data_IF_328541779197
#
_entry.id   IF_328541779197
#
_cell.length_a   1.000
_cell.length_b   1.000
_cell.length_c   1.000
_cell.angle_alpha   90.00
_cell.angle_beta   90.00
_cell.angle_gamma   90.00
#
_symmetry.space_group_name_H-M   'P 1'
#
loop_
_entity.id
_entity.type
_entity.pdbx_description
1 polymer ?
#
# COMPACT_ATOMS: atom_id res chain seq x y z
N UNK A 1 4.26 -18.55 -3.74
CA UNK A 1 4.35 -17.19 -4.39
C UNK A 1 4.64 -16.61 -6.20
N UNK A 2 3.79 -16.42 -6.82
CA UNK A 2 3.92 -16.12 -8.19
C UNK A 2 4.35 -15.06 -8.17
N UNK A 3 4.62 -14.00 -7.42
CA UNK A 3 4.88 -12.73 -7.25
C UNK A 3 6.04 -12.38 -7.79
N UNK A 4 6.28 -11.09 -8.76
CA UNK A 4 7.64 -10.93 -8.78
C UNK A 4 8.16 -10.49 -7.16
N UNK A 5 9.11 -10.99 -6.77
CA UNK A 5 9.68 -10.44 -5.51
C UNK A 5 9.64 -8.90 -5.38
N UNK A 6 9.26 -8.56 -3.87
CA UNK A 6 9.11 -6.98 -3.60
C UNK A 6 10.93 -6.83 -3.19
N UNK A 7 11.84 -5.85 -3.43
CA UNK A 7 12.75 -5.59 -3.10
C UNK A 7 13.46 -4.15 -2.46
N UNK A 8 13.99 -3.96 -1.76
CA UNK A 8 14.40 -2.84 -1.65
C UNK A 8 15.56 -1.92 -1.95
N UNK A 9 15.44 -0.77 -2.43
CA UNK A 9 17.12 0.06 -2.78
C UNK A 9 17.61 0.12 -2.14
N UNK A 10 19.02 0.54 -2.23
CA UNK A 10 19.78 0.98 -1.53
C UNK A 10 19.85 2.04 -0.31
N UNK A 11 18.47 3.36 -0.84
CA UNK A 11 18.14 3.88 0.34
C UNK A 11 17.15 3.09 1.36
N UNK A 12 16.96 2.25 1.55
CA UNK A 12 15.99 1.38 2.28
C UNK A 12 14.62 1.61 1.68
N UNK A 13 14.18 2.08 0.79
CA UNK A 13 13.04 2.38 0.30
C UNK A 13 12.58 1.10 0.01
N UNK A 14 11.02 0.98 0.26
CA UNK A 14 10.34 -0.67 0.21
C UNK A 14 10.10 0.01 -1.44
N UNK A 15 9.76 -0.76 -2.23
CA UNK A 15 9.39 -0.63 -3.69
C UNK A 15 8.35 -1.56 -3.86
N UNK A 16 7.95 -1.16 -4.92
CA UNK A 16 5.96 -1.93 -5.46
C UNK A 16 6.64 -3.41 -5.47
N UNK A 17 5.56 -4.47 -5.24
CA UNK A 17 5.46 -5.60 -5.16
C UNK A 17 4.25 -5.93 -6.55
N UNK A 18 4.71 -6.86 -7.39
CA UNK A 18 3.82 -7.05 -8.45
C UNK A 18 3.46 -8.74 -8.44
N UNK A 19 2.39 -9.28 -7.86
CA UNK A 19 2.16 -10.73 -8.03
C UNK A 19 1.11 -10.86 -9.46
N UNK A 20 0.86 -12.34 -8.92
CA UNK A 20 -0.32 -12.89 -10.54
C UNK A 20 -1.30 -11.95 -10.30
N UNK A 21 -1.94 -11.17 -8.98
CA UNK A 21 -3.10 -10.71 -9.03
C UNK A 21 -3.05 -9.89 -8.97
N UNK A 22 -2.14 -9.45 -8.21
CA UNK A 22 -2.17 -7.50 -7.29
C UNK A 22 -0.92 -6.81 -8.14
N UNK A 23 -1.25 -5.98 -8.13
CA UNK A 23 -0.05 -4.57 -8.10
C UNK A 23 0.11 -3.89 -6.91
N UNK A 24 0.35 -3.57 -5.78
CA UNK A 24 0.85 -3.62 -4.30
C UNK A 24 1.87 -2.22 -4.66
N UNK A 25 1.24 -1.43 -3.94
CA UNK A 25 1.98 -0.22 -3.52
C UNK A 25 1.96 0.12 -2.37
N UNK A 26 4.13 -0.17 -1.86
CA UNK A 26 3.80 0.05 -0.53
C UNK A 26 4.11 1.40 0.34
N UNK A 27 3.91 1.99 0.93
CA UNK A 27 3.79 3.47 1.76
C UNK A 27 3.63 3.16 3.48
N UNK A 28 4.34 4.10 3.65
CA UNK A 28 4.06 4.43 4.86
C UNK A 28 2.83 5.02 5.76
N UNK A 29 2.69 4.79 6.64
CA UNK A 29 1.04 5.07 7.51
C UNK A 29 0.77 6.86 6.67
N UNK A 30 1.96 7.72 6.98
CA UNK A 30 1.26 9.24 6.65
C UNK A 30 1.14 9.66 5.06
N UNK A 31 1.54 8.57 4.50
CA UNK A 31 1.64 9.18 2.81
C UNK A 31 0.16 7.94 2.45
N UNK A 32 -0.59 7.43 2.98
CA UNK A 32 -1.84 6.90 2.90
C UNK A 32 -2.60 7.59 1.69
N UNK A 33 -2.57 8.53 1.44
CA UNK A 33 -3.35 9.81 0.23
C UNK A 33 -2.79 9.48 -0.99
N UNK A 34 -1.90 9.12 -1.10
CA UNK A 34 -1.37 9.08 -1.87
C UNK A 34 -0.63 7.43 -2.18
N UNK A 35 -1.16 6.96 -1.02
CA UNK A 35 -1.01 5.03 -2.05
C UNK A 35 -2.22 4.69 -2.73
N UNK A 36 -3.14 5.47 -1.73
CA UNK A 36 -4.32 5.29 -2.69
C UNK A 36 -4.66 5.63 -4.16
N UNK A 37 -3.82 6.71 -4.65
CA UNK A 37 -4.37 7.08 -5.79
C UNK A 37 -3.25 6.42 -6.33
N UNK A 38 -2.04 6.04 -6.25
CA UNK A 38 -0.90 5.07 -6.53
C UNK A 38 -1.40 3.63 -6.80
N UNK A 39 -1.64 3.20 -5.76
CA UNK A 39 -2.15 1.86 -5.74
C UNK A 39 -3.40 1.81 -7.38
N UNK A 40 -3.99 2.84 -7.11
CA UNK A 40 -4.94 2.58 -8.22
C UNK A 40 -4.34 2.68 -9.54
N UNK A 41 -3.63 3.67 -9.63
CA UNK A 41 -3.12 3.67 -11.23
C UNK A 41 -1.98 2.93 -11.59
N UNK A 42 -1.59 2.34 -10.67
CA UNK A 42 -0.88 0.73 -10.57
C UNK A 42 -1.39 -0.36 -11.57
N UNK A 43 -2.16 -0.74 -10.39
CA UNK A 43 -3.02 -1.58 -11.02
C UNK A 43 -3.78 -1.55 -12.51
N UNK A 44 -4.51 -0.37 -12.97
CA UNK A 44 -4.82 0.30 -14.01
C UNK A 44 -3.57 -0.02 -15.11
N UNK A 45 -2.14 0.08 -14.62
CA UNK A 45 -1.19 0.01 -15.81
C UNK A 45 -0.65 -1.08 -15.65
N UNK A 46 -0.98 -1.79 -14.77
CA UNK A 46 -0.70 -3.79 -14.69
C UNK A 46 -2.15 -4.10 -15.36
N UNK A 47 -3.28 -4.02 -15.33
CA UNK A 47 -4.33 -4.57 -15.71
C UNK A 47 -4.59 -5.71 -14.22
N UNK A 48 -3.74 -5.70 -13.09
CA UNK A 48 -3.83 -6.02 -12.15
C UNK A 48 -5.32 -5.61 -10.77
N UNK A 49 -5.31 -6.19 -9.93
CA UNK A 49 -6.13 -5.46 -8.49
C UNK A 49 -5.00 -4.41 -8.05
N UNK A 50 -5.76 -3.68 -7.44
CA UNK A 50 -5.13 -2.88 -6.63
C UNK A 50 -4.81 -3.16 -5.02
N UNK A 51 -3.64 -3.27 -4.30
CA UNK A 51 -3.43 -3.49 -3.60
C UNK A 51 -2.79 -2.00 -2.64
N UNK A 52 -2.98 -1.94 -1.39
CA UNK A 52 -1.91 -0.78 -0.47
C UNK A 52 -1.10 -2.06 0.36
N UNK A 53 0.27 -2.09 0.32
CA UNK A 53 1.11 -2.28 1.84
C UNK A 53 1.70 -1.46 2.79
N UNK A 54 0.53 -1.19 3.71
CA UNK A 54 0.27 -0.31 4.54
C UNK A 54 1.49 -0.23 5.64
N UNK A 55 2.63 0.43 6.00
CA UNK A 55 3.41 0.41 7.17
C UNK A 55 3.15 1.35 8.33
N UNK A 56 2.57 0.30 9.43
CA UNK A 56 2.31 1.37 10.14
C UNK A 56 3.23 1.61 11.26
N UNK A 57 3.76 3.34 11.71
CA UNK A 57 5.01 3.26 12.41
C UNK A 57 4.49 3.03 13.68
N UNK A 58 5.24 3.12 14.40
CA UNK A 58 5.11 3.19 16.01
C UNK A 58 4.95 4.12 16.44
N UNK A 59 5.55 5.23 16.25
CA UNK A 59 5.73 6.57 16.44
C UNK A 59 4.79 7.67 16.39
N UNK A 60 3.71 7.17 15.05
CA UNK A 60 2.81 8.07 14.61
C UNK A 60 1.58 8.26 15.74
N UNK A 61 0.89 9.23 15.89
CA UNK A 61 0.17 9.78 16.85
C UNK A 61 -1.26 10.05 16.22
N UNK A 62 -1.44 9.97 15.11
CA UNK A 62 -2.93 9.89 14.35
C UNK A 62 -3.06 8.59 13.93
N UNK A 63 -4.28 8.03 14.27
CA UNK A 63 -4.83 6.57 13.29
C UNK A 63 -4.88 6.79 11.87
N UNK A 64 -4.08 6.90 11.43
CA UNK A 64 -3.68 7.19 9.56
C UNK A 64 -4.80 5.87 8.74
N UNK A 65 -4.25 4.78 9.51
CA UNK A 65 -5.00 3.23 8.87
C UNK A 65 -6.40 3.27 8.81
N UNK A 66 -7.05 3.72 10.06
CA UNK A 66 -8.69 4.17 10.50
C UNK A 66 -8.85 5.42 8.98
N UNK A 67 -8.13 6.62 8.87
CA UNK A 67 -9.01 7.82 7.88
C UNK A 67 -8.95 7.01 6.62
N UNK A 68 -7.90 6.16 6.41
CA UNK A 68 -7.58 5.23 4.83
C UNK A 68 -8.74 4.63 4.82
N UNK A 69 -8.87 3.92 5.85
CA UNK A 69 -10.08 2.55 5.61
C UNK A 69 -11.80 2.91 5.28
N UNK A 70 -11.69 4.23 6.16
CA UNK A 70 -12.68 5.34 6.13
C UNK A 70 -13.16 5.51 4.70
N UNK A 71 -12.30 6.06 3.94
CA UNK A 71 -12.30 6.77 2.67
C UNK A 71 -12.38 5.16 1.52
N UNK A 72 -11.62 4.15 1.80
CA UNK A 72 -12.01 3.22 0.98
C UNK A 72 -12.93 2.49 1.16
N UNK A 73 -13.66 2.33 2.24
CA UNK A 73 -15.07 2.07 2.55
C UNK A 73 -16.29 2.92 1.93
N UNK A 74 -16.13 4.43 2.02
CA UNK A 74 -16.83 5.17 1.82
C UNK A 74 -17.05 5.06 0.29
N UNK A 75 -15.97 5.40 -0.53
CA UNK A 75 -16.20 5.38 -1.94
C UNK A 75 -15.72 3.97 -2.46
N UNK A 76 -16.47 2.79 -1.71
CA UNK A 76 -15.95 1.71 -2.34
C UNK A 76 -14.97 1.22 -3.11
N UNK A 77 -13.98 1.72 -3.12
CA UNK A 77 -12.44 1.66 -3.81
C UNK A 77 -12.18 0.23 -3.41
N UNK A 78 -11.53 -0.05 -4.86
CA UNK A 78 -11.43 -1.94 -5.24
C UNK A 78 -10.13 -1.85 -4.80
N UNK A 79 -9.51 -1.71 -3.61
CA UNK A 79 -8.29 -1.87 -2.95
C UNK A 79 -8.23 -2.90 -1.85
N UNK A 80 -7.29 -3.77 -1.95
CA UNK A 80 -7.24 -4.74 -0.51
C UNK A 80 -5.69 -4.03 -0.01
N UNK A 81 -5.88 -3.74 1.36
CA UNK A 81 -5.29 -3.40 1.87
C UNK A 81 -4.23 -4.55 2.92
N UNK A 82 -2.91 -4.34 2.70
CA UNK A 82 -2.04 -5.12 3.46
C UNK A 82 -1.34 -4.41 5.07
N UNK A 83 -1.27 -4.88 6.23
CA UNK A 83 -0.61 -4.05 7.32
C UNK A 83 0.63 -5.11 7.27
N UNK A 84 1.52 -3.77 8.16
CA UNK A 84 2.80 -4.38 8.56
C UNK A 84 2.93 -3.31 9.49
N UNK A 85 3.90 -3.72 10.53
CA UNK A 85 3.79 -2.36 11.76
C UNK A 85 5.74 -2.40 11.61
N UNK A 86 6.12 -1.19 11.29
CA UNK A 86 7.87 -0.84 11.43
C UNK A 86 7.93 -0.56 12.90
N UNK A 87 8.90 -1.30 13.32
CA UNK A 87 9.18 -1.53 14.86
C UNK A 87 10.49 0.17 14.73
N UNK A 88 10.22 0.92 15.90
CA UNK A 88 10.86 2.11 16.43
C UNK A 88 12.53 1.49 16.94
#
# INVERSE_FOLDING_TARGET
MNGISQFTTKDRTYVDCLTDEYAIETEYDYNWKEAIGQSLHYAESTNKKAGILFIKRAESKKDYFNEMIRVIKKYQLPIKVFVTEEES
#
